data_IF_130244420758
#
_entry.id   IF_130244420758
#
_cell.length_a   1.000
_cell.length_b   1.000
_cell.length_c   1.000
_cell.angle_alpha   90.00
_cell.angle_beta   90.00
_cell.angle_gamma   90.00
#
_symmetry.space_group_name_H-M   'P 1'
#
loop_
_entity.id
_entity.type
_entity.pdbx_description
1 polymer ?
#
# COMPACT_ATOMS: atom_id res chain seq x y z
N UNK A 1 15.74 16.55 35.65
CA UNK A 1 14.49 16.83 35.47
C UNK A 1 13.65 16.56 34.60
N UNK A 2 13.10 15.40 34.90
CA UNK A 2 11.97 14.14 33.94
C UNK A 2 10.99 15.55 33.37
N UNK A 3 11.07 15.19 32.30
CA UNK A 3 9.72 15.45 31.09
C UNK A 3 8.76 15.19 30.80
N UNK A 4 7.86 15.19 32.29
CA UNK A 4 6.50 14.88 31.96
C UNK A 4 6.02 15.26 30.63
N UNK A 5 5.89 14.90 29.60
CA UNK A 5 5.00 14.91 28.48
C UNK A 5 3.55 14.30 29.16
N UNK A 6 2.77 15.46 29.44
CA UNK A 6 1.51 15.51 29.36
C UNK A 6 0.39 14.83 28.73
N UNK A 7 -0.47 13.95 28.85
CA UNK A 7 -1.10 13.39 28.40
C UNK A 7 -2.16 13.80 27.29
N UNK A 8 -2.31 13.18 26.13
CA UNK A 8 -3.71 13.53 25.51
C UNK A 8 -3.99 14.60 24.24
N UNK A 9 -2.62 14.68 23.59
CA UNK A 9 -2.72 15.51 22.31
C UNK A 9 -2.76 14.51 21.17
N UNK A 10 -4.12 14.17 20.35
CA UNK A 10 -4.37 13.32 19.33
C UNK A 10 -3.53 13.99 18.28
N UNK A 11 -2.94 13.50 17.55
CA UNK A 11 -1.96 13.86 15.99
C UNK A 11 -2.85 13.90 15.42
N UNK A 12 -3.58 14.55 14.38
CA UNK A 12 -4.35 14.75 13.32
C UNK A 12 -4.04 13.72 12.13
N UNK A 13 -4.34 12.81 11.42
CA UNK A 13 -3.43 11.90 10.45
C UNK A 13 -3.59 12.60 9.21
N UNK A 14 -4.18 14.10 9.28
CA UNK A 14 -3.87 15.10 8.32
C UNK A 14 -2.26 15.79 8.47
N UNK A 15 -2.16 15.79 9.06
CA UNK A 15 -0.81 16.17 10.17
C UNK A 15 0.31 15.25 9.51
N UNK A 16 -0.29 14.07 10.58
CA UNK A 16 1.27 12.90 9.15
C UNK A 16 1.32 12.86 7.90
N UNK A 17 -0.12 13.06 7.24
CA UNK A 17 0.21 12.62 5.69
C UNK A 17 0.93 14.23 4.88
N UNK A 18 0.87 15.32 5.93
CA UNK A 18 1.38 16.48 5.33
C UNK A 18 3.05 16.30 5.63
N UNK A 19 3.22 16.09 7.26
CA UNK A 19 4.56 15.24 7.03
C UNK A 19 5.13 14.36 6.52
N UNK A 20 4.61 13.18 5.96
CA UNK A 20 4.74 11.94 5.16
C UNK A 20 5.10 12.62 3.85
N UNK A 21 4.32 13.52 3.46
CA UNK A 21 4.10 14.39 1.84
C UNK A 21 5.78 15.07 2.02
N UNK A 22 6.08 16.10 2.96
CA UNK A 22 7.17 16.31 2.55
C UNK A 22 8.81 15.48 2.89
N UNK A 23 8.38 14.27 3.44
CA UNK A 23 9.61 13.55 3.41
C UNK A 23 9.81 13.23 2.23
N UNK A 24 8.71 12.91 1.51
CA UNK A 24 8.78 12.13 0.02
C UNK A 24 9.60 13.24 -0.97
N UNK A 25 9.15 14.30 -0.35
CA UNK A 25 9.43 15.39 -1.31
C UNK A 25 10.94 15.93 -1.17
N UNK A 26 11.31 15.55 -0.20
CA UNK A 26 13.27 15.14 0.21
C UNK A 26 13.65 14.44 -0.20
N UNK A 27 13.01 12.96 -0.11
CA UNK A 27 13.96 12.05 -0.65
C UNK A 27 14.35 11.80 -2.15
N UNK A 28 15.48 12.21 -2.85
CA UNK A 28 15.77 12.27 -4.35
C UNK A 28 17.05 11.10 -3.89
N UNK A 29 16.91 10.01 -4.62
CA UNK A 29 17.41 8.99 -4.72
C UNK A 29 18.86 8.64 -4.04
N UNK A 30 19.77 9.00 -2.85
CA UNK A 30 21.08 9.06 -2.63
C UNK A 30 21.33 7.70 -1.57
N UNK A 31 21.88 6.69 -2.34
CA UNK A 31 22.30 5.43 -2.00
C UNK A 31 23.28 5.46 -0.97
N UNK A 32 23.20 4.61 -0.16
CA UNK A 32 23.67 3.88 1.25
C UNK A 32 24.41 4.40 2.45
N UNK A 33 23.09 4.12 3.71
CA UNK A 33 24.00 3.85 4.60
C UNK A 33 23.22 2.46 5.53
N UNK A 34 23.25 1.66 5.38
CA UNK A 34 22.93 0.39 6.64
C UNK A 34 23.39 1.21 7.67
N UNK A 35 22.27 1.65 8.57
CA UNK A 35 22.66 1.28 10.41
C UNK A 35 21.05 0.56 10.69
N UNK A 36 21.16 -0.48 11.50
CA UNK A 36 20.85 -1.64 12.29
C UNK A 36 20.43 -0.65 13.77
N UNK A 37 19.59 -0.06 13.87
CA UNK A 37 19.33 0.17 15.61
C UNK A 37 17.92 -0.47 16.07
N UNK A 38 18.29 -1.47 16.51
CA UNK A 38 16.34 -2.28 17.58
C UNK A 38 15.95 -1.59 18.25
N UNK A 39 16.09 -0.05 18.51
CA UNK A 39 14.96 0.82 19.77
C UNK A 39 14.94 1.88 19.23
N UNK A 40 14.15 2.19 18.45
CA UNK A 40 12.72 3.79 18.06
C UNK A 40 11.82 2.97 18.70
N UNK A 41 10.86 2.92 19.41
CA UNK A 41 10.13 2.75 19.92
C UNK A 41 8.96 4.18 19.47
N UNK A 42 8.74 4.79 18.73
CA UNK A 42 7.86 5.34 17.89
C UNK A 42 7.07 5.41 16.68
N UNK A 43 7.00 3.71 16.59
CA UNK A 43 5.72 3.37 15.85
C UNK A 43 4.12 2.73 16.20
N UNK A 44 4.63 2.40 17.77
CA UNK A 44 3.49 2.07 18.37
C UNK A 44 2.38 3.49 18.78
N UNK A 45 2.82 4.53 18.44
CA UNK A 45 2.08 5.71 18.57
C UNK A 45 1.35 6.46 17.69
N UNK A 46 1.26 5.65 16.77
CA UNK A 46 0.59 6.45 15.02
C UNK A 46 -0.94 5.54 15.55
N UNK A 47 -1.09 4.34 16.59
CA UNK A 47 -2.34 3.90 16.40
C UNK A 47 -3.61 4.90 16.70
N UNK A 48 -3.26 6.64 17.07
CA UNK A 48 -4.27 6.70 17.75
C UNK A 48 -4.82 8.18 17.12
N UNK A 49 -4.73 8.28 15.90
CA UNK A 49 -5.50 8.54 14.70
C UNK A 49 -7.09 8.75 14.85
N UNK A 50 -7.80 9.58 14.40
CA UNK A 50 -9.06 9.30 14.44
C UNK A 50 -9.31 8.59 12.66
N UNK A 51 -8.41 8.24 12.23
CA UNK A 51 -8.05 7.79 10.79
C UNK A 51 -8.94 6.39 10.57
N UNK A 52 -9.06 5.51 9.41
CA UNK A 52 -9.09 4.36 9.48
C UNK A 52 -8.55 3.60 9.91
N UNK A 53 -8.64 2.01 9.76
CA UNK A 53 -7.38 1.52 9.81
C UNK A 53 -6.51 1.09 8.77
N UNK A 54 -7.46 1.62 7.21
CA UNK A 54 -6.93 1.75 6.22
C UNK A 54 -6.04 2.85 5.95
N UNK A 55 -6.26 3.94 6.91
CA UNK A 55 -4.86 4.97 6.33
C UNK A 55 -4.24 5.25 7.32
N UNK A 56 -4.07 4.54 8.76
CA UNK A 56 -2.96 4.23 9.50
C UNK A 56 -2.23 2.92 9.09
N UNK A 57 -2.45 1.97 8.21
CA UNK A 57 -1.80 1.26 7.72
C UNK A 57 -0.76 1.71 5.78
N UNK A 58 -1.21 2.51 5.14
CA UNK A 58 -0.85 3.96 4.20
C UNK A 58 -0.08 4.79 4.82
N UNK A 59 -0.12 5.56 5.85
CA UNK A 59 1.18 6.01 6.39
C UNK A 59 1.88 5.06 6.97
N UNK A 60 1.66 3.85 7.48
CA UNK A 60 3.33 3.13 7.82
C UNK A 60 3.93 2.42 6.72
N UNK A 61 3.04 2.37 5.46
CA UNK A 61 3.75 1.56 4.38
C UNK A 61 4.58 2.54 4.07
N UNK A 62 4.28 3.65 3.43
CA UNK A 62 4.68 5.23 3.19
C UNK A 62 6.16 5.26 4.10
N UNK A 63 5.85 5.29 4.89
CA UNK A 63 7.30 5.32 6.32
C UNK A 63 8.21 4.52 5.79
N UNK A 64 8.14 3.49 5.41
CA UNK A 64 8.93 2.36 5.66
C UNK A 64 9.28 2.06 3.93
N UNK A 65 8.69 2.40 3.20
CA UNK A 65 9.26 2.59 1.79
C UNK A 65 10.38 3.96 1.55
N UNK A 66 10.04 5.27 2.30
CA UNK A 66 11.01 6.07 2.44
C UNK A 66 12.30 5.90 3.34
N UNK A 67 11.90 4.85 4.08
CA UNK A 67 13.34 3.97 4.94
C UNK A 67 14.05 2.80 3.90
N UNK A 68 13.42 2.73 2.47
CA UNK A 68 13.92 1.70 1.87
C UNK A 68 13.74 0.40 2.19
N UNK A 69 12.97 0.11 3.22
CA UNK A 69 12.38 -1.12 4.21
C UNK A 69 10.96 -1.83 3.37
N UNK A 70 11.36 -2.46 2.23
CA UNK A 70 10.56 -2.69 1.51
C UNK A 70 9.47 -4.06 1.69
N UNK A 71 10.29 -4.78 2.76
CA UNK A 71 9.12 -5.95 3.32
C UNK A 71 8.21 -5.49 4.10
N UNK A 72 8.25 -4.65 5.23
CA UNK A 72 7.84 -4.05 6.23
C UNK A 72 6.72 -3.15 5.42
N UNK A 73 7.23 -2.53 4.08
CA UNK A 73 6.38 -1.38 2.92
C UNK A 73 5.01 -2.30 2.91
N UNK A 74 5.62 -3.43 2.38
CA UNK A 74 4.79 -5.10 1.51
C UNK A 74 3.96 -5.45 2.47
N UNK A 75 4.46 -5.64 3.82
CA UNK A 75 3.41 -5.94 4.94
C UNK A 75 2.33 -5.16 5.41
N UNK A 76 2.56 -3.79 4.91
CA UNK A 76 1.88 -2.55 5.46
C UNK A 76 0.83 -2.59 4.69
N UNK A 77 1.05 -2.52 3.69
CA UNK A 77 0.44 -2.40 2.38
C UNK A 77 -0.69 -3.19 2.15
N UNK A 78 -0.23 -4.88 2.62
CA UNK A 78 -1.21 -5.50 2.46
C UNK A 78 -2.35 -5.55 3.73
N UNK A 79 -1.99 -5.10 4.81
CA UNK A 79 -2.80 -4.88 5.88
C UNK A 79 -3.83 -3.63 5.65
N UNK A 80 -3.03 -2.68 4.80
CA UNK A 80 -4.19 -1.44 4.53
C UNK A 80 -4.73 -1.78 3.61
N UNK A 81 -4.86 -3.00 2.46
CA UNK A 81 -5.63 -3.25 1.30
C UNK A 81 -6.78 -4.52 1.94
N UNK A 82 -6.46 -5.02 2.80
CA UNK A 82 -7.52 -6.32 3.67
C UNK A 82 -8.50 -5.16 4.22
N UNK A 83 -8.04 -4.19 4.71
CA UNK A 83 -8.83 -3.01 5.73
C UNK A 83 -9.99 -2.43 4.31
N UNK A 84 -9.22 -2.20 3.39
CA UNK A 84 -10.05 -1.90 2.19
C UNK A 84 -11.26 -2.86 2.05
N UNK A 85 -10.61 -4.06 1.64
CA UNK A 85 -11.88 -5.30 1.49
C UNK A 85 -13.13 -5.35 2.27
N UNK A 86 -13.57 -4.19 2.70
CA UNK A 86 -15.27 -3.87 3.25
C UNK A 86 -16.16 -4.50 2.81
N UNK A 87 -17.19 -4.39 3.44
CA UNK A 87 -18.76 -4.56 2.75
C UNK A 87 -19.26 -3.36 1.71
N UNK A 88 -19.23 -3.32 0.60
CA UNK A 88 -19.96 -2.40 -0.57
C UNK A 88 -18.71 -1.82 -1.25
N UNK A 89 -17.36 -2.74 -1.39
CA UNK A 89 -16.41 -2.20 -1.87
C UNK A 89 -16.61 -2.52 -3.33
N UNK A 90 -17.08 -3.18 -3.64
CA UNK A 90 -17.46 -3.41 -5.67
C UNK A 90 -18.88 -2.92 -5.59
N UNK A 91 -19.37 -1.95 -5.16
CA UNK A 91 -20.80 -1.41 -5.39
C UNK A 91 -20.49 0.20 -4.54
N UNK A 92 -18.87 0.93 -4.51
CA UNK A 92 -18.93 2.12 -4.05
C UNK A 92 -17.51 2.75 -5.03
N UNK A 93 -17.61 3.66 -5.57
CA UNK A 93 -16.60 3.92 -6.46
C UNK A 93 -15.33 4.71 -5.79
N UNK A 94 -15.88 5.29 -4.51
CA UNK A 94 -14.54 5.71 -3.63
C UNK A 94 -14.17 4.69 -2.89
N UNK A 95 -14.59 3.69 -2.71
CA UNK A 95 -13.93 2.56 -1.98
C UNK A 95 -13.18 1.85 -2.42
N UNK A 96 -13.78 1.58 -4.16
CA UNK A 96 -13.01 1.14 -4.72
C UNK A 96 -11.79 1.68 -5.55
N UNK A 97 -11.88 2.52 -5.72
CA UNK A 97 -10.56 3.43 -6.07
C UNK A 97 -9.04 3.50 -5.31
N UNK A 98 -10.07 3.52 -3.48
CA UNK A 98 -8.92 3.85 -2.91
C UNK A 98 -8.37 2.28 -2.32
N UNK A 99 -8.82 0.93 -2.75
CA UNK A 99 -8.84 -0.29 -2.87
C UNK A 99 -7.63 -0.21 -3.83
N UNK A 100 -7.97 -0.12 -5.16
CA UNK A 100 -6.69 -0.39 -6.43
C UNK A 100 -5.26 0.91 -6.32
N UNK A 101 -5.75 1.99 -5.79
CA UNK A 101 -4.48 2.69 -5.73
C UNK A 101 -3.60 1.68 -4.55
N UNK A 102 -4.28 1.46 -3.32
CA UNK A 102 -3.77 0.52 -2.47
C UNK A 102 -3.17 -0.69 -2.97
N UNK A 103 -3.85 -1.35 -3.60
CA UNK A 103 -3.38 -2.59 -4.43
C UNK A 103 -2.26 -2.58 -5.76
N UNK A 104 -1.91 -1.15 -6.35
CA UNK A 104 -1.08 -1.27 -6.93
C UNK A 104 0.10 -0.44 -6.44
N UNK A 105 0.09 0.10 -5.17
CA UNK A 105 1.11 0.65 -4.56
C UNK A 105 1.85 -0.96 -4.22
N UNK A 106 0.94 -2.30 -3.61
CA UNK A 106 1.18 -3.41 -2.93
C UNK A 106 2.05 -3.87 -4.46
N UNK A 107 1.29 -3.96 -5.50
CA UNK A 107 1.63 -4.62 -6.56
C UNK A 107 3.56 -3.84 -7.30
N UNK A 108 3.86 -2.85 -6.68
CA UNK A 108 5.17 -2.11 -7.44
C UNK A 108 5.73 -2.40 -6.52
N UNK A 109 5.44 -2.70 -5.32
CA UNK A 109 6.38 -3.11 -4.11
C UNK A 109 7.17 -4.40 -4.12
N UNK A 110 5.84 -5.52 -4.34
CA UNK A 110 6.27 -6.65 -5.30
C UNK A 110 7.36 -6.89 -6.15
N UNK A 111 6.99 -5.76 -7.01
CA UNK A 111 7.89 -6.22 -8.76
C UNK A 111 9.53 -5.36 -7.88
N UNK A 112 9.62 -4.51 -6.99
CA UNK A 112 10.66 -4.01 -6.71
C UNK A 112 11.42 -4.99 -6.00
N UNK A 113 11.13 -5.62 -4.65
CA UNK A 113 11.31 -6.91 -4.12
C UNK A 113 11.85 -7.80 -4.88
N UNK A 114 10.65 -8.11 -5.91
CA UNK A 114 11.68 -8.91 -6.78
C UNK A 114 12.76 -8.72 -7.71
N UNK A 115 12.73 -8.07 -8.11
CA UNK A 115 13.81 -6.92 -9.22
C UNK A 115 14.95 -7.31 -8.22
N UNK A 116 15.29 -6.47 -6.64
CA UNK A 116 16.02 -6.53 -5.79
C UNK A 116 16.48 -8.06 -5.43
N UNK A 117 16.06 -8.97 -5.41
CA UNK A 117 15.83 -10.16 -4.41
C UNK A 117 16.61 -11.20 -5.94
N UNK A 118 15.61 -11.05 -6.67
CA UNK A 118 16.09 -11.79 -8.17
C UNK A 118 14.89 -13.06 -8.14
N UNK A 119 14.33 -13.54 -7.08
CA UNK A 119 13.25 -14.40 -7.21
C UNK A 119 11.60 -13.89 -7.56
N UNK A 120 11.15 -14.55 -7.57
CA UNK A 120 9.64 -14.32 -8.44
C UNK A 120 8.82 -14.40 -7.52
N UNK A 121 8.96 -15.37 -6.32
CA UNK A 121 7.94 -15.42 -4.97
C UNK A 121 6.81 -14.15 -5.06
N UNK A 122 7.31 -13.05 -5.04
CA UNK A 122 6.36 -11.45 -4.81
C UNK A 122 5.68 -11.60 -5.65
N UNK A 123 6.63 -11.53 -7.09
CA UNK A 123 5.62 -11.31 -8.79
C UNK A 123 4.32 -12.56 -8.96
N UNK A 124 4.57 -13.57 -7.96
CA UNK A 124 3.29 -14.55 -8.17
C UNK A 124 2.67 -14.19 -7.31
N UNK A 125 2.75 -13.76 -5.61
CA UNK A 125 1.87 -12.79 -5.29
C UNK A 125 1.12 -11.61 -5.29
N UNK A 126 1.64 -10.97 -6.67
CA UNK A 126 1.01 -9.87 -7.06
C UNK A 126 0.39 -10.02 -8.19
N UNK A 127 0.89 -11.10 -9.05
CA UNK A 127 -0.25 -12.12 -9.82
C UNK A 127 -1.40 -12.55 -9.50
N UNK A 128 -1.29 -12.97 -8.55
CA UNK A 128 -2.82 -13.62 -7.81
C UNK A 128 -3.54 -12.45 -7.14
N UNK A 129 -3.05 -12.08 -6.20
CA UNK A 129 -3.95 -10.67 -6.15
C UNK A 129 -4.75 -9.71 -6.66
N UNK A 130 -4.21 -9.74 -8.01
CA UNK A 130 -4.94 -8.78 -9.12
C UNK A 130 -5.76 -9.65 -10.22
N UNK A 131 -5.33 -10.44 -10.18
CA UNK A 131 -6.39 -11.73 -11.07
C UNK A 131 -7.32 -11.71 -9.92
N UNK A 132 -7.49 -12.16 -8.53
CA UNK A 132 -8.21 -12.63 -7.69
C UNK A 132 -9.44 -11.27 -7.56
N UNK A 133 -8.60 -9.98 -7.56
CA UNK A 133 -9.40 -8.46 -6.99
C UNK A 133 -10.86 -8.20 -8.58
N UNK A 134 -9.92 -8.64 -10.10
CA UNK A 134 -9.97 -8.41 -11.22
C UNK A 134 -11.33 -9.49 -12.15
N UNK A 135 -11.04 -10.07 -10.88
CA UNK A 135 -12.56 -11.51 -10.91
C UNK A 135 -13.17 -10.55 -9.81
N UNK A 136 -13.21 -10.68 -8.76
CA UNK A 136 -14.31 -9.91 -8.33
C UNK A 136 -15.39 -9.06 -8.42
N UNK A 137 -14.66 -8.35 -9.49
CA UNK A 137 -15.43 -6.87 -10.03
C UNK A 137 -16.35 -7.39 -10.98
N UNK A 138 -15.61 -8.27 -11.73
CA UNK A 138 -16.30 -8.76 -13.05
C UNK A 138 -17.63 -9.52 -12.62
N UNK A 139 -17.15 -10.64 -11.27
CA UNK A 139 -18.42 -11.45 -10.65
C UNK A 139 -19.64 -10.45 -10.19
N UNK A 140 -19.25 -9.27 -9.59
CA UNK A 140 -20.10 -8.40 -9.32
C UNK A 140 -20.93 -7.15 -10.41
N UNK A 141 -19.98 -7.28 -11.29
CA UNK A 141 -20.34 -6.21 -12.76
C UNK A 141 -22.34 -6.72 -12.81
N UNK A 142 -22.93 -7.66 -12.69
CA UNK A 142 -24.04 -7.89 -12.86
C UNK A 142 -25.05 -7.55 -11.72
N UNK A 143 -24.48 -7.04 -11.18
CA UNK A 143 -25.31 -6.62 -9.59
C UNK A 143 -24.78 -5.66 -8.94
N UNK A 144 -23.87 -4.43 -9.68
CA UNK A 144 -23.49 -3.08 -9.51
C UNK A 144 -24.45 -2.37 -10.13
N UNK A 145 -25.01 -1.49 -9.37
CA UNK A 145 -25.17 -0.04 -10.63
C UNK A 145 -24.12 0.56 -11.29
N UNK A 146 -22.85 0.26 -11.14
CA UNK A 146 -21.81 1.20 -11.13
C UNK A 146 -21.21 0.05 -11.93
N UNK A 147 -20.81 0.46 -13.65
CA UNK A 147 -19.56 -0.26 -14.16
C UNK A 147 -18.22 0.28 -13.70
N UNK A 148 -17.55 -0.91 -13.18
CA UNK A 148 -15.86 -0.04 -12.83
C UNK A 148 -15.07 -0.48 -14.12
N UNK A 149 -15.78 -1.28 -14.98
CA UNK A 149 -14.53 -1.82 -16.14
C UNK A 149 -14.07 -0.57 -17.08
N UNK A 150 -14.98 0.54 -17.07
CA UNK A 150 -14.02 1.66 -17.60
C UNK A 150 -13.56 2.55 -16.63
N UNK A 151 -13.87 2.35 -15.86
CA UNK A 151 -12.58 3.15 -14.61
C UNK A 151 -11.12 3.52 -15.20
N UNK A 152 -10.28 4.17 -14.51
CA UNK A 152 -9.20 3.66 -14.70
C UNK A 152 -8.52 3.44 -14.05
N UNK A 153 -9.12 3.01 -12.55
CA UNK A 153 -8.02 2.54 -11.82
C UNK A 153 -8.45 0.77 -12.12
N UNK A 154 -9.61 0.44 -12.86
CA UNK A 154 -9.58 -0.98 -12.95
C UNK A 154 -8.92 -1.48 -14.30
N UNK A 155 -8.98 -0.36 -15.37
CA UNK A 155 -7.59 -0.51 -16.52
C UNK A 155 -6.34 -0.03 -15.67
N UNK A 156 -5.79 0.32 -15.14
CA UNK A 156 -4.49 0.14 -14.14
C UNK A 156 -4.40 -0.84 -13.77
N UNK A 157 -5.33 -1.37 -12.70
CA UNK A 157 -5.24 -3.16 -12.66
C UNK A 157 -4.71 -3.78 -13.47
N UNK A 158 -5.94 -4.29 -14.00
CA UNK A 158 -5.37 -4.69 -15.51
C UNK A 158 -4.11 -4.61 -16.26
N UNK A 159 -3.90 -3.46 -16.80
CA UNK A 159 -2.40 -3.34 -17.23
C UNK A 159 -1.39 -3.84 -16.30
N UNK A 160 -1.45 -3.17 -15.04
CA UNK A 160 -0.28 -3.74 -14.09
C UNK A 160 -0.02 -5.52 -14.02
N UNK A 161 -1.63 -5.93 -14.04
CA UNK A 161 -1.42 -7.71 -14.48
C UNK A 161 -0.80 -8.03 -15.83
N UNK A 162 -1.03 -7.39 -16.67
CA UNK A 162 -0.47 -7.88 -17.90
C UNK A 162 1.28 -7.08 -17.77
N UNK A 163 1.46 -6.52 -17.18
CA UNK A 163 3.01 -6.32 -17.23
C UNK A 163 3.57 -7.11 -16.32
N UNK A 164 3.13 -7.67 -14.83
CA UNK A 164 3.99 -8.65 -14.16
C UNK A 164 3.37 -10.31 -15.06
N UNK A 165 2.43 -10.36 -15.91
CA UNK A 165 2.41 -12.02 -16.73
C UNK A 165 3.74 -11.62 -17.67
N UNK A 166 4.12 -10.60 -18.57
CA UNK A 166 5.11 -10.48 -18.87
C UNK A 166 6.68 -10.65 -18.73
N UNK A 167 6.70 -10.87 -17.50
CA UNK A 167 7.81 -10.21 -16.72
C UNK A 167 8.20 -11.65 -16.06
N UNK A 168 7.24 -12.82 -15.57
CA UNK A 168 7.03 -14.25 -15.56
C UNK A 168 7.04 -14.61 -16.76
N UNK A 169 6.46 -14.62 -17.82
CA UNK A 169 6.76 -15.27 -18.70
C UNK A 169 8.10 -15.24 -20.13
N UNK A 170 8.65 -13.75 -19.77
CA UNK A 170 10.26 -13.48 -20.23
C UNK A 170 11.33 -13.82 -19.46
N UNK A 171 11.02 -14.73 -18.49
CA UNK A 171 12.18 -15.27 -17.91
C UNK A 171 12.62 -16.39 -18.41
N UNK A 172 12.29 -17.08 -19.52
CA UNK A 172 11.89 -18.63 -19.67
C UNK A 172 13.01 -18.67 -20.72
#
# INVERSE_FOLDING_TARGET
>A
MVLNLSSNKRFNADILDKVMALLEEQNTPHSDTKEDDPNSNTSSDIVRSGGSNADIWGLYARWHKIKGNLIPCSEALLKQVRSLQGSGLWHDQKKFTKYAQASLQLCKVYMEISSSSGNRRELLLAEMHLKSSLKQVCVTLPFSATDFSDTEEYKALNNYLQEIKNLIGGGA
#
